data_IF_212512382095
#
_entry.id   IF_212512382095
#
_cell.length_a   1.000
_cell.length_b   1.000
_cell.length_c   1.000
_cell.angle_alpha   90.00
_cell.angle_beta   90.00
_cell.angle_gamma   90.00
#
_symmetry.space_group_name_H-M   'P 1'
#
loop_
_entity.id
_entity.type
_entity.pdbx_description
1 polymer ?
#
# COMPACT_ATOMS: atom_id res chain seq x y z
N UNK A 1 41.00 -64.40 28.58
CA UNK A 1 42.75 -64.72 28.95
C UNK A 1 43.51 -64.90 27.34
N UNK A 2 44.26 -64.15 26.55
CA UNK A 2 45.54 -64.82 26.27
C UNK A 2 45.10 -65.06 24.40
N UNK A 3 45.90 -64.12 23.94
CA UNK A 3 47.44 -64.42 22.59
C UNK A 3 46.64 -65.05 21.25
N UNK A 4 46.64 -64.02 20.18
CA UNK A 4 47.81 -64.02 19.41
C UNK A 4 47.72 -65.53 17.96
N UNK A 5 47.30 -65.01 16.81
CA UNK A 5 48.13 -65.55 15.47
C UNK A 5 47.85 -64.27 14.54
N UNK A 6 48.79 -63.60 13.80
CA UNK A 6 49.71 -64.12 12.66
C UNK A 6 48.68 -63.47 11.70
N UNK A 7 49.41 -62.18 10.82
CA UNK A 7 50.73 -62.32 10.20
C UNK A 7 50.63 -62.36 8.40
N UNK A 8 50.35 -61.59 7.30
CA UNK A 8 51.11 -61.07 6.32
C UNK A 8 50.63 -62.11 5.06
N UNK A 9 50.32 -60.85 3.95
CA UNK A 9 50.39 -61.06 2.82
C UNK A 9 49.92 -60.62 1.88
N UNK A 10 49.70 -59.24 0.80
CA UNK A 10 50.87 -58.87 0.06
C UNK A 10 50.09 -57.67 -1.14
N UNK A 11 51.00 -56.63 -0.93
CA UNK A 11 51.62 -55.73 -1.81
C UNK A 11 50.92 -55.69 -3.23
N UNK A 12 51.02 -54.49 -3.81
CA UNK A 12 51.51 -53.61 -4.96
C UNK A 12 50.38 -52.96 -5.84
N UNK A 13 51.04 -51.92 -5.70
CA UNK A 13 50.35 -50.44 -6.65
C UNK A 13 50.19 -50.78 -8.17
N UNK A 14 49.11 -50.25 -8.75
CA UNK A 14 49.33 -49.38 -9.99
C UNK A 14 48.51 -49.23 -10.85
N UNK A 15 48.58 -48.54 -11.21
CA UNK A 15 47.84 -47.71 -12.93
C UNK A 15 46.70 -47.55 -13.13
N UNK A 16 45.65 -46.39 -13.41
CA UNK A 16 45.31 -45.79 -14.44
C UNK A 16 44.13 -46.55 -15.57
N UNK A 17 42.94 -45.28 -15.36
CA UNK A 17 42.23 -44.84 -16.59
C UNK A 17 41.54 -45.92 -17.55
N UNK A 18 40.37 -45.18 -17.58
CA UNK A 18 39.20 -45.18 -18.60
C UNK A 18 38.28 -46.79 -18.64
N UNK A 19 37.48 -46.99 -19.00
CA UNK A 19 36.33 -47.34 -20.04
C UNK A 19 35.04 -47.39 -19.02
N UNK A 20 33.70 -46.72 -19.46
CA UNK A 20 32.56 -46.68 -19.36
C UNK A 20 31.98 -47.46 -20.29
N UNK A 21 30.90 -48.44 -20.38
CA UNK A 21 29.86 -47.81 -20.87
C UNK A 21 28.61 -48.25 -19.81
N UNK A 22 27.16 -46.86 -20.53
CA UNK A 22 25.94 -47.27 -19.96
C UNK A 22 24.98 -48.52 -19.26
N UNK A 23 24.05 -48.29 -18.32
CA UNK A 23 22.85 -48.28 -19.13
C UNK A 23 21.66 -47.37 -18.57
N UNK A 24 20.96 -46.84 -19.97
CA UNK A 24 19.71 -46.56 -20.36
C UNK A 24 19.17 -46.50 -18.89
N UNK A 25 17.75 -45.68 -18.38
CA UNK A 25 17.26 -44.93 -17.89
C UNK A 25 16.24 -43.81 -18.50
N UNK A 26 15.24 -44.20 -18.81
CA UNK A 26 14.91 -43.43 -20.22
C UNK A 26 14.14 -41.56 -19.63
N UNK A 27 14.76 -40.45 -20.13
CA UNK A 27 13.60 -39.16 -20.56
C UNK A 27 12.84 -39.30 -19.60
N UNK A 28 12.46 -37.82 -19.27
CA UNK A 28 11.16 -36.77 -19.41
C UNK A 28 12.24 -35.18 -18.98
N UNK A 29 12.73 -34.58 -19.38
CA UNK A 29 12.91 -33.24 -19.46
C UNK A 29 11.50 -32.60 -18.74
N UNK A 30 11.35 -32.24 -18.20
CA UNK A 30 10.69 -31.23 -17.30
C UNK A 30 11.33 -30.01 -17.25
N UNK A 31 11.20 -29.36 -18.71
CA UNK A 31 11.46 -27.64 -18.67
C UNK A 31 10.73 -27.26 -17.46
N UNK A 32 10.50 -26.93 -16.19
CA UNK A 32 9.74 -26.60 -15.73
C UNK A 32 9.84 -24.79 -16.35
N UNK A 33 9.33 -24.38 -17.33
CA UNK A 33 8.47 -23.51 -17.37
C UNK A 33 8.22 -22.80 -16.22
N UNK A 34 8.51 -22.11 -15.79
CA UNK A 34 8.08 -21.00 -14.47
C UNK A 34 7.66 -19.67 -15.66
N UNK A 35 6.43 -20.39 -15.93
CA UNK A 35 5.70 -19.11 -15.91
C UNK A 35 5.42 -17.83 -15.10
N UNK A 36 6.89 -16.97 -15.08
CA UNK A 36 6.64 -15.96 -14.32
C UNK A 36 5.83 -15.09 -15.35
N UNK A 37 4.20 -15.28 -14.31
CA UNK A 37 3.28 -14.53 -14.36
C UNK A 37 3.56 -13.73 -13.13
N UNK A 38 4.57 -12.33 -14.24
CA UNK A 38 4.33 -11.14 -13.31
C UNK A 38 2.69 -10.79 -12.94
N UNK A 39 2.64 -11.11 -11.68
CA UNK A 39 1.58 -10.29 -11.10
C UNK A 39 2.71 -9.12 -10.96
N UNK A 40 1.96 -8.08 -10.97
CA UNK A 40 2.95 -6.68 -11.18
C UNK A 40 2.33 -6.59 -9.86
N UNK A 41 3.35 -6.71 -9.11
CA UNK A 41 3.29 -6.37 -7.24
C UNK A 41 2.36 -5.27 -7.05
N UNK A 42 1.09 -5.12 -6.58
CA UNK A 42 0.60 -3.55 -6.31
C UNK A 42 1.34 -3.00 -5.93
N UNK A 43 1.86 -2.35 -6.27
CA UNK A 43 3.39 -0.84 -5.97
C UNK A 43 2.89 -0.55 -4.66
N UNK A 44 3.12 -0.88 -3.45
CA UNK A 44 2.73 -0.50 -2.00
C UNK A 44 3.72 0.78 -2.01
N UNK A 45 3.24 1.96 -1.64
CA UNK A 45 3.72 3.22 -1.14
C UNK A 45 3.97 3.38 0.16
N UNK A 46 4.69 3.41 0.78
CA UNK A 46 5.29 3.63 2.14
C UNK A 46 5.69 4.78 2.64
N UNK A 47 5.37 5.29 3.28
CA UNK A 47 6.59 6.78 4.24
C UNK A 47 5.47 7.09 5.51
N UNK A 48 6.30 8.54 5.53
CA UNK A 48 5.81 9.38 6.54
C UNK A 48 4.57 10.38 5.83
N UNK A 49 3.30 10.55 6.38
CA UNK A 49 2.14 11.44 6.34
C UNK A 49 2.38 12.46 7.43
N UNK A 50 2.09 13.63 7.34
CA UNK A 50 2.14 14.90 8.59
C UNK A 50 0.17 15.45 8.20
N UNK A 51 0.01 15.45 8.70
CA UNK A 51 -1.75 15.43 8.74
C UNK A 51 -2.22 16.56 9.69
N UNK A 52 -2.71 17.87 9.13
CA UNK A 52 -3.44 18.51 10.00
C UNK A 52 -5.21 18.12 10.06
N UNK A 53 -5.52 17.93 11.38
CA UNK A 53 -6.63 17.52 11.83
C UNK A 53 -7.50 18.90 12.17
N UNK A 54 -8.92 19.44 11.64
CA UNK A 54 -8.96 20.81 11.66
C UNK A 54 -10.28 20.26 12.68
N UNK A 55 -11.23 21.32 13.33
CA UNK A 55 -11.88 21.06 14.18
C UNK A 55 -13.81 20.81 13.68
N UNK A 56 -13.68 20.78 12.42
CA UNK A 56 -14.43 20.77 11.34
C UNK A 56 -14.72 18.91 11.16
N UNK A 57 -13.37 18.31 11.60
CA UNK A 57 -13.33 16.81 10.78
C UNK A 57 -12.40 16.79 9.89
N UNK A 58 -12.38 17.93 8.62
CA UNK A 58 -11.70 17.94 7.67
C UNK A 58 -10.56 17.74 8.10
N UNK A 59 -9.56 17.07 7.23
CA UNK A 59 -8.21 17.06 6.70
C UNK A 59 -7.23 17.31 5.71
N UNK A 60 -6.03 17.71 6.33
CA UNK A 60 -5.63 18.12 5.08
C UNK A 60 -3.75 18.23 5.58
N UNK A 61 -3.05 17.78 4.63
CA UNK A 61 -1.64 17.23 4.96
C UNK A 61 -1.07 16.88 3.43
N UNK A 62 0.07 16.23 3.73
CA UNK A 62 1.00 15.63 3.09
C UNK A 62 1.67 14.31 3.65
N UNK A 63 1.77 13.39 2.06
CA UNK A 63 2.32 12.22 2.49
C UNK A 63 3.70 11.81 1.45
N UNK A 64 5.16 12.41 2.17
CA UNK A 64 6.31 12.12 1.59
C UNK A 64 6.41 10.07 1.32
N UNK A 65 6.96 9.64 0.17
CA UNK A 65 6.62 8.11 0.06
C UNK A 65 8.30 8.18 -0.16
N UNK A 66 8.83 7.18 0.79
CA UNK A 66 10.09 6.61 0.45
C UNK A 66 10.50 5.38 -0.44
N UNK A 67 12.03 5.65 -0.61
CA UNK A 67 12.87 6.15 -0.50
C UNK A 67 12.72 7.82 -1.42
N UNK A 68 12.19 7.65 -2.40
CA UNK A 68 11.96 8.03 -3.80
C UNK A 68 11.63 10.05 -3.25
N UNK A 69 11.18 10.00 -1.83
CA UNK A 69 11.23 11.68 -1.50
C UNK A 69 9.68 11.92 -2.61
N UNK A 70 9.11 11.42 -2.92
CA UNK A 70 7.77 11.93 -3.61
C UNK A 70 6.61 12.49 -2.74
N UNK A 71 6.32 13.62 -2.92
CA UNK A 71 5.06 14.16 -2.13
C UNK A 71 3.91 14.11 -2.79
N UNK A 72 3.22 13.68 -1.93
CA UNK A 72 1.53 13.70 -2.30
C UNK A 72 0.53 14.61 -0.89
N UNK A 73 -0.38 15.60 -2.04
CA UNK A 73 -1.21 16.18 -0.96
C UNK A 73 -2.73 14.93 -0.70
N UNK A 74 -2.94 15.16 0.63
CA UNK A 74 -3.88 14.77 1.19
C UNK A 74 -4.87 15.87 1.41
N UNK A 75 -6.03 15.33 1.16
CA UNK A 75 -7.16 16.59 1.17
C UNK A 75 -8.71 15.49 2.00
N UNK A 76 -9.18 16.23 3.04
CA UNK A 76 -10.23 15.03 3.42
C UNK A 76 -11.20 15.77 4.32
N UNK A 77 -12.36 14.94 3.71
CA UNK A 77 -13.81 15.94 4.39
C UNK A 77 -14.77 15.03 4.85
N UNK A 78 -15.24 15.01 6.11
CA UNK A 78 -15.99 13.94 6.75
C UNK A 78 -17.31 13.37 5.82
N UNK A 79 -17.18 12.57 5.75
CA UNK A 79 -18.66 11.97 5.18
C UNK A 79 -19.95 12.18 6.13
N UNK A 80 -20.99 12.78 5.99
CA UNK A 80 -22.28 13.23 6.98
C UNK A 80 -23.13 11.15 6.58
N UNK A 81 -22.79 10.65 7.72
CA UNK A 81 -23.79 9.38 7.26
C UNK A 81 -25.14 9.14 8.18
N UNK A 82 -26.15 9.34 7.42
CA UNK A 82 -27.71 9.37 8.07
C UNK A 82 -28.06 8.27 9.19
N UNK A 83 -26.98 6.86 9.39
CA UNK A 83 -27.21 6.11 10.40
C UNK A 83 -25.89 6.51 11.29
N UNK A 84 -26.55 6.58 12.40
CA UNK A 84 -25.84 7.20 13.73
C UNK A 84 -25.14 5.46 13.72
N UNK A 85 -23.82 5.55 14.06
CA UNK A 85 -23.34 4.79 14.28
C UNK A 85 -23.42 4.46 16.01
N UNK A 86 -23.86 3.42 16.05
CA UNK A 86 -24.17 2.93 17.57
C UNK A 86 -23.32 2.11 17.91
N UNK A 87 -22.40 2.36 18.16
CA UNK A 87 -20.85 1.75 18.66
C UNK A 87 -19.76 2.23 18.57
N UNK A 88 -20.09 3.34 19.40
CA UNK A 88 -18.74 4.43 20.37
C UNK A 88 -18.45 5.87 19.40
N UNK A 89 -17.77 6.69 20.08
CA UNK A 89 -18.42 8.31 19.60
C UNK A 89 -17.12 8.76 19.15
N UNK A 90 -16.17 7.67 18.73
CA UNK A 90 -15.10 8.40 17.66
C UNK A 90 -15.02 7.56 16.09
N UNK A 91 -15.41 7.27 15.56
CA UNK A 91 -15.60 6.50 14.31
C UNK A 91 -16.42 7.78 13.03
N UNK A 92 -15.09 8.20 12.68
CA UNK A 92 -15.64 8.92 11.16
C UNK A 92 -15.44 8.37 9.95
N UNK A 93 -16.10 8.38 8.69
CA UNK A 93 -15.56 8.21 7.58
C UNK A 93 -15.23 9.22 6.82
N UNK A 94 -14.54 9.64 6.26
CA UNK A 94 -13.58 10.42 5.46
C UNK A 94 -13.23 10.23 3.27
N UNK A 95 -14.06 11.04 3.08
CA UNK A 95 -13.57 10.77 1.70
C UNK A 95 -12.34 11.58 1.45
N UNK A 96 -10.95 10.65 1.16
CA UNK A 96 -10.10 11.26 1.29
C UNK A 96 -9.68 11.42 -0.15
N UNK A 97 -8.94 12.38 -0.93
CA UNK A 97 -8.53 12.78 -1.67
C UNK A 97 -7.15 12.15 -1.32
N UNK A 98 -6.17 12.00 -2.59
CA UNK A 98 -4.91 11.80 -3.05
C UNK A 98 -4.21 12.31 -3.63
N UNK A 99 -3.75 13.15 -3.97
CA UNK A 99 -3.01 13.99 -4.94
C UNK A 99 -1.76 13.84 -5.46
N UNK A 100 -1.29 13.43 -6.71
CA UNK A 100 -0.17 13.70 -6.95
C UNK A 100 0.47 14.66 -7.59
N UNK A 101 1.24 15.54 -6.62
CA UNK A 101 1.93 16.78 -6.97
C UNK A 101 2.62 17.08 -8.11
N UNK A 102 3.07 16.49 -8.70
CA UNK A 102 4.19 16.02 -10.03
C UNK A 102 3.28 15.88 -11.09
N UNK A 103 2.13 14.94 -10.87
CA UNK A 103 1.00 14.65 -12.47
C UNK A 103 0.34 15.81 -12.18
N UNK A 104 -0.75 15.90 -10.86
CA UNK A 104 -1.47 16.75 -10.68
C UNK A 104 -2.77 15.59 -10.84
N UNK A 105 -2.71 14.84 -10.88
CA UNK A 105 -3.41 13.38 -10.53
C UNK A 105 -4.04 13.49 -9.29
N UNK A 106 -5.42 12.70 -9.24
CA UNK A 106 -6.15 12.87 -7.98
C UNK A 106 -6.37 11.44 -8.31
N UNK A 107 -6.81 10.72 -7.12
CA UNK A 107 -7.01 9.46 -6.56
C UNK A 107 -8.38 9.79 -5.23
N UNK A 108 -9.56 9.22 -5.07
CA UNK A 108 -10.13 9.61 -3.93
C UNK A 108 -10.78 8.17 -3.48
N UNK A 109 -10.70 8.20 -2.07
CA UNK A 109 -10.67 6.56 -1.50
C UNK A 109 -11.75 7.25 -0.38
N UNK A 110 -12.41 6.35 0.38
CA UNK A 110 -13.47 6.51 1.47
C UNK A 110 -11.78 5.74 2.41
N UNK A 111 -12.11 6.28 3.93
CA UNK A 111 -11.09 5.47 4.64
C UNK A 111 -12.08 5.87 6.22
N UNK A 112 -12.21 5.02 6.92
CA UNK A 112 -12.54 5.04 8.46
C UNK A 112 -11.34 5.93 9.19
N UNK A 113 -11.64 6.67 10.11
CA UNK A 113 -10.42 7.73 11.00
C UNK A 113 -11.51 7.31 12.45
N UNK A 114 -9.61 6.99 13.16
CA UNK A 114 -10.59 6.77 14.69
C UNK A 114 -9.12 7.44 15.49
N UNK A 115 -9.84 7.63 16.64
CA UNK A 115 -8.85 8.59 17.91
C UNK A 115 -8.66 9.79 18.09
N UNK A 116 -9.91 10.45 17.69
CA UNK A 116 -9.65 11.98 17.75
C UNK A 116 -8.25 12.91 17.31
N UNK A 117 -8.00 13.30 18.72
CA UNK A 117 -6.45 13.94 18.26
C UNK A 117 -5.39 13.21 17.75
N UNK A 118 -5.58 11.74 18.05
CA UNK A 118 -4.46 11.08 17.89
C UNK A 118 -5.36 10.13 16.38
N UNK A 119 -5.35 10.65 15.39
CA UNK A 119 -5.52 10.18 14.02
C UNK A 119 -4.90 8.45 13.64
N UNK A 120 -5.68 7.51 13.83
CA UNK A 120 -5.45 6.39 12.60
C UNK A 120 -6.46 6.47 11.66
N UNK A 121 -6.09 6.31 10.46
CA UNK A 121 -6.73 5.83 8.81
C UNK A 121 -6.14 4.51 8.82
N UNK A 122 -7.73 3.51 8.04
CA UNK A 122 -7.96 2.58 7.49
C UNK A 122 -8.69 2.44 6.58
N UNK A 123 -8.13 1.56 5.40
CA UNK A 123 -9.50 1.57 4.22
C UNK A 123 -11.08 0.92 4.88
N UNK A 124 -12.01 1.31 4.18
CA UNK A 124 -13.06 0.66 4.84
C UNK A 124 -13.59 -1.44 4.53
N UNK A 125 -12.93 -1.83 4.01
CA UNK A 125 -12.89 -3.10 3.89
C UNK A 125 -12.37 -3.88 5.44
N UNK A 126 -11.88 -3.24 6.05
CA UNK A 126 -11.80 -2.97 7.61
C UNK A 126 -12.59 -2.75 8.59
N UNK A 127 -13.29 -1.56 7.66
CA UNK A 127 -14.25 -0.47 9.10
C UNK A 127 -15.13 -1.71 9.84
N UNK A 128 -15.21 -1.23 11.31
CA UNK A 128 -15.78 -1.66 12.13
C UNK A 128 -17.39 -1.47 11.96
N UNK A 129 -18.37 -2.04 12.24
CA UNK A 129 -20.00 -2.02 12.49
C UNK A 129 -20.01 -1.10 11.37
N UNK A 130 -19.57 -1.05 10.17
CA UNK A 130 -20.46 -0.30 8.77
C UNK A 130 -21.51 -1.75 8.44
N UNK A 131 -22.48 -1.65 7.91
CA UNK A 131 -23.35 -3.24 7.31
C UNK A 131 -22.87 -2.62 5.82
N UNK A 132 -22.36 -4.14 5.52
CA UNK A 132 -22.03 -4.64 3.92
C UNK A 132 -22.79 -3.60 3.15
N UNK A 133 -23.79 -3.33 3.03
CA UNK A 133 -24.70 -2.63 2.55
C UNK A 133 -24.33 -0.70 2.42
N UNK A 134 -23.94 0.00 3.81
CA UNK A 134 -23.16 1.31 3.50
C UNK A 134 -21.85 1.27 2.84
N UNK A 135 -20.91 0.35 3.19
CA UNK A 135 -19.66 0.19 2.18
C UNK A 135 -20.00 -0.48 0.53
N UNK A 136 -21.00 -0.93 0.42
CA UNK A 136 -21.14 -1.24 -0.95
C UNK A 136 -21.89 -0.23 -1.79
N UNK A 137 -22.91 1.01 -0.91
CA UNK A 137 -22.91 2.46 -1.29
C UNK A 137 -21.79 3.34 -1.62
N UNK A 138 -21.11 3.29 -0.96
CA UNK A 138 -19.63 4.02 -0.80
C UNK A 138 -18.79 3.67 -1.65
N UNK A 139 -18.69 2.09 -1.91
CA UNK A 139 -17.20 2.08 -3.08
C UNK A 139 -18.49 2.27 -4.68
N UNK A 140 -19.67 2.37 -4.65
CA UNK A 140 -20.56 2.73 -5.94
C UNK A 140 -20.36 4.00 -6.09
N UNK A 141 -20.59 5.25 -5.44
CA UNK A 141 -20.46 5.95 -4.98
C UNK A 141 -18.50 6.92 -5.43
N UNK A 142 -17.90 6.52 -5.07
CA UNK A 142 -16.79 6.82 -4.75
C UNK A 142 -15.99 5.81 -5.64
N UNK A 143 -15.99 4.77 -6.02
CA UNK A 143 -15.02 4.52 -7.52
C UNK A 143 -14.67 2.75 -6.25
N UNK A 144 -14.50 2.38 -7.35
CA UNK A 144 -14.25 0.58 -7.47
C UNK A 144 -12.71 0.00 -7.49
N UNK A 145 -11.75 1.71 -7.15
CA UNK A 145 -10.65 0.49 -7.10
C UNK A 145 -9.97 0.64 -5.91
N UNK A 146 -9.22 -0.60 -5.70
CA UNK A 146 -9.00 -1.40 -4.68
C UNK A 146 -7.82 -0.58 -4.30
N UNK A 147 -8.15 0.52 -3.46
CA UNK A 147 -7.02 1.63 -2.68
C UNK A 147 -7.31 1.13 -1.57
N UNK A 148 -5.95 0.71 -0.95
CA UNK A 148 -5.80 0.65 0.59
C UNK A 148 -4.86 1.44 1.03
N UNK A 149 -5.19 2.08 1.97
CA UNK A 149 -4.79 3.04 2.99
C UNK A 149 -4.71 2.67 4.35
N UNK A 150 -3.38 2.98 5.18
CA UNK A 150 -3.18 2.71 6.33
C UNK A 150 -2.79 3.87 6.91
N UNK A 151 -2.82 4.92 8.51
CA UNK A 151 -1.96 5.73 9.09
C UNK A 151 -2.61 5.58 10.37
N UNK A 152 -0.50 5.77 11.02
CA UNK A 152 -0.98 5.61 12.26
C UNK A 152 -0.24 6.71 13.31
N UNK A 153 -0.81 7.78 13.55
CA UNK A 153 0.14 8.81 14.13
C UNK A 153 0.97 8.49 15.10
N UNK A 154 2.05 8.94 14.99
CA UNK A 154 3.33 8.47 16.04
C UNK A 154 4.26 9.69 16.69
N UNK A 155 3.09 11.13 16.50
CA UNK A 155 3.65 12.29 16.88
C UNK A 155 2.29 13.44 16.78
N UNK A 156 1.41 13.10 17.95
CA UNK A 156 0.35 14.26 17.87
C UNK A 156 1.36 15.79 18.51
N UNK A 157 0.88 16.83 17.84
CA UNK A 157 1.48 17.96 17.96
C UNK A 157 0.07 19.09 17.81
N UNK A 158 -0.21 19.90 19.54
CA UNK A 158 -1.21 20.74 19.61
C UNK A 158 -0.91 22.13 19.77
N UNK A 159 -1.77 22.97 20.09
CA UNK A 159 -1.58 24.92 20.17
C UNK A 159 -0.63 24.88 19.89
N UNK A 160 0.45 25.56 20.51
CA UNK A 160 1.90 26.64 19.64
C UNK A 160 2.28 25.46 18.57
N UNK A 161 2.76 24.49 19.44
CA UNK A 161 3.67 23.78 18.81
C UNK A 161 2.87 22.82 17.20
N UNK A 162 2.01 22.99 16.92
CA UNK A 162 0.58 22.80 15.90
C UNK A 162 0.83 23.63 14.58
N UNK A 163 0.56 24.85 15.70
CA UNK A 163 0.73 26.37 14.80
C UNK A 163 1.80 26.62 14.00
N UNK A 164 3.05 26.36 14.84
CA UNK A 164 4.73 26.49 14.01
C UNK A 164 4.52 25.72 13.27
N UNK A 165 4.29 24.23 13.29
CA UNK A 165 4.25 23.32 12.64
C UNK A 165 3.52 23.51 10.98
N UNK A 166 2.50 24.20 11.21
CA UNK A 166 1.20 24.77 10.37
C UNK A 166 2.05 26.05 9.60
N UNK A 167 2.15 26.68 10.02
CA UNK A 167 2.88 28.16 9.76
C UNK A 167 4.08 27.54 8.69
N UNK A 168 5.10 26.44 8.98
CA UNK A 168 5.67 26.30 8.11
C UNK A 168 5.33 25.26 7.02
N UNK A 169 4.71 24.38 7.25
CA UNK A 169 4.64 22.81 6.02
C UNK A 169 2.95 23.24 5.52
N UNK A 170 2.55 23.62 5.87
CA UNK A 170 0.78 24.15 5.49
C UNK A 170 0.25 25.65 6.19
N UNK A 171 1.05 26.50 5.51
CA UNK A 171 0.74 28.08 6.25
C UNK A 171 -0.46 28.37 5.37
N UNK A 172 -1.36 28.17 4.48
CA UNK A 172 -3.11 28.10 4.39
C UNK A 172 -3.97 27.79 5.54
N UNK A 173 -2.96 26.61 6.62
CA UNK A 173 -4.26 26.30 7.59
C UNK A 173 -3.83 27.05 8.88
N UNK A 174 -2.92 28.14 8.64
CA UNK A 174 -2.50 28.81 9.92
C UNK A 174 -3.70 29.49 10.77
N UNK A 175 -3.85 29.40 12.08
CA UNK A 175 -5.00 30.14 12.55
C UNK A 175 -6.81 29.25 12.34
N UNK A 176 -6.25 27.99 12.15
CA UNK A 176 -7.41 27.31 12.27
C UNK A 176 -7.62 26.14 13.49
N UNK A 177 -7.00 26.34 14.32
CA UNK A 177 -6.70 25.52 15.59
C UNK A 177 -6.63 24.24 14.98
N UNK A 178 -6.10 23.90 14.31
CA UNK A 178 -6.11 22.61 13.76
C UNK A 178 -4.70 21.87 14.52
N UNK A 179 -5.11 20.25 14.84
CA UNK A 179 -4.12 19.42 15.58
C UNK A 179 -2.95 18.91 14.36
N UNK A 180 -1.87 18.75 14.14
CA UNK A 180 -0.76 18.23 13.55
C UNK A 180 -0.88 16.39 14.13
N UNK A 181 -1.31 15.71 13.14
CA UNK A 181 -0.47 13.86 13.02
C UNK A 181 0.27 14.12 12.43
N UNK A 182 2.00 13.52 12.80
CA UNK A 182 3.03 13.16 12.27
C UNK A 182 2.92 11.61 12.46
N UNK A 183 2.82 10.45 11.47
CA UNK A 183 3.26 8.96 11.78
C UNK A 183 3.46 8.78 10.39
N UNK A 184 3.30 7.07 9.84
CA UNK A 184 3.60 6.29 9.11
C UNK A 184 2.24 6.24 8.65
N UNK A 185 2.45 6.07 7.03
CA UNK A 185 1.28 5.76 6.59
C UNK A 185 1.66 4.65 5.37
N UNK A 186 0.56 3.81 4.75
CA UNK A 186 0.66 2.85 3.84
C UNK A 186 -0.56 2.95 2.84
N UNK A 187 0.38 3.40 1.62
CA UNK A 187 -0.93 3.42 0.44
C UNK A 187 -0.39 2.72 -0.75
N UNK A 188 -1.68 0.95 -0.92
CA UNK A 188 -1.53 0.12 -2.07
C UNK A 188 -2.81 0.42 -2.91
N UNK A 189 -2.44 -0.37 -3.84
CA UNK A 189 -3.87 -0.16 -5.26
C UNK A 189 -3.64 1.50 -6.20
N UNK A 190 -2.76 2.16 -5.82
CA UNK A 190 -2.86 3.52 -6.45
C UNK A 190 -2.14 3.29 -7.72
N UNK A 191 -2.48 3.24 -9.06
CA UNK A 191 -1.81 3.62 -10.64
C UNK A 191 -2.00 4.89 -10.48
N UNK A 192 -1.30 5.66 -10.99
CA UNK A 192 -1.79 7.07 -11.54
C UNK A 192 -1.20 7.00 -13.08
N UNK A 193 -0.29 5.66 -13.63
CA UNK A 193 -0.09 5.55 -14.92
C UNK A 193 -0.76 5.01 -16.17
N UNK A 194 -1.99 4.13 -15.11
CA UNK A 194 -3.23 3.42 -15.90
C UNK A 194 -4.13 4.22 -16.72
N UNK A 195 -4.43 5.95 -16.31
CA UNK A 195 -5.36 7.01 -16.87
C UNK A 195 -4.97 7.50 -18.25
N UNK A 196 -3.92 7.37 -18.30
CA UNK A 196 -3.31 7.43 -19.86
C UNK A 196 -3.92 6.75 -20.82
N UNK A 197 -4.14 5.29 -20.73
CA UNK A 197 -4.43 4.13 -21.73
C UNK A 197 -5.79 4.04 -21.67
N UNK A 198 -7.12 4.23 -20.95
CA UNK A 198 -7.93 4.64 -20.83
C UNK A 198 -8.91 5.54 -21.85
N UNK A 199 -7.98 6.99 -21.76
CA UNK A 199 -8.80 7.97 -22.34
C UNK A 199 -8.07 7.79 -23.86
N UNK A 200 -7.08 7.35 -23.82
CA UNK A 200 -6.71 6.84 -25.64
C UNK A 200 -7.20 6.00 -26.17
N UNK A 201 -7.64 4.97 -25.73
CA UNK A 201 -8.82 3.88 -26.00
C UNK A 201 -10.09 4.47 -26.35
N UNK A 202 -10.73 5.25 -25.61
CA UNK A 202 -11.82 6.52 -26.15
C UNK A 202 -11.83 7.28 -27.35
N UNK A 203 -10.37 7.94 -27.65
CA UNK A 203 -10.50 8.62 -28.35
C UNK A 203 -10.28 7.87 -29.82
N UNK A 204 -9.69 6.46 -29.84
CA UNK A 204 -9.34 5.76 -30.45
C UNK A 204 -10.93 5.19 -31.27
N UNK A 205 -11.55 4.49 -30.55
CA UNK A 205 -12.69 4.40 -30.65
C UNK A 205 -13.77 5.26 -31.19
N UNK A 206 -13.96 6.52 -30.51
CA UNK A 206 -14.64 7.58 -31.55
C UNK A 206 -14.47 8.45 -32.34
N UNK A 207 -12.69 8.37 -33.16
CA UNK A 207 -12.92 8.29 -34.43
C UNK A 207 -12.66 6.93 -35.24
N UNK A 208 -12.91 5.91 -34.98
CA UNK A 208 -13.75 4.89 -35.82
C UNK A 208 -14.62 4.07 -35.78
N UNK A 209 -15.87 5.45 -35.42
CA UNK A 209 -17.50 5.18 -35.87
C UNK A 209 -17.53 6.38 -36.64
N UNK A 210 -16.55 7.47 -37.42
CA UNK A 210 -16.80 7.85 -38.12
C UNK A 210 -16.76 8.05 -39.25
N UNK A 211 -17.44 6.71 -40.27
CA UNK A 211 -16.87 6.59 -41.81
C UNK A 211 -18.32 6.19 -42.62
#
# INVERSE_FOLDING_TARGET
MGSLKGRLRGTARGKRDSERPEPHFRCRTEAKMESAAKGEAEEVMEGVASIALLPSGAISGHFVRLPHSICYGLHGTELSCERECSRGEDYRLIKLSIIDYTTKREKVVAVECRGHDAARFQSIDHAHGWEEDVIGMIKEKHGNEQISVSFECETLKADNAAEEHIRKYMPNLSGHDAVVNVGKMSISGINFKEEDASQAKELKDQACYTV
#
